data_IF_238049588103
#
_entry.id   IF_238049588103
#
_cell.length_a   1.000
_cell.length_b   1.000
_cell.length_c   1.000
_cell.angle_alpha   90.00
_cell.angle_beta   90.00
_cell.angle_gamma   90.00
#
_symmetry.space_group_name_H-M   'P 1'
#
loop_
_entity.id
_entity.type
_entity.pdbx_description
1 polymer ?
#
# COMPACT_ATOMS: atom_id res chain seq x y z
N UNK A 1 23.78 -2.48 -3.27
CA UNK A 1 22.29 -2.18 -4.28
C UNK A 1 21.35 -2.55 -2.86
N UNK A 2 20.61 -1.61 -2.69
CA UNK A 2 19.42 -1.72 -1.64
C UNK A 2 18.09 -3.10 -2.43
N UNK A 3 17.34 -3.35 -1.62
CA UNK A 3 16.18 -4.43 -1.97
C UNK A 3 14.85 -4.19 -1.36
N UNK A 4 14.35 -3.77 -2.62
CA UNK A 4 12.84 -3.56 -2.29
C UNK A 4 11.73 -5.19 -2.50
N UNK A 5 10.63 -5.54 -1.79
CA UNK A 5 9.65 -5.80 -1.91
C UNK A 5 8.40 -5.39 -2.20
N UNK A 6 7.88 -5.53 -3.58
CA UNK A 6 6.78 -4.18 -3.49
C UNK A 6 5.16 -5.34 -3.38
N UNK A 7 4.66 -5.75 -3.10
CA UNK A 7 3.14 -6.41 -2.94
C UNK A 7 1.92 -5.99 -3.20
N UNK A 8 1.46 -6.23 -4.02
CA UNK A 8 0.46 -6.18 -5.62
C UNK A 8 0.73 -5.53 -6.62
N UNK A 9 2.07 -5.89 -7.02
CA UNK A 9 2.30 -4.98 -8.60
C UNK A 9 2.22 -5.27 -9.73
N UNK A 10 1.06 -5.99 -10.12
CA UNK A 10 0.34 -6.46 -10.97
C UNK A 10 -0.13 -5.17 -11.87
N UNK A 11 -0.32 -4.20 -11.19
CA UNK A 11 -1.30 -2.95 -12.17
C UNK A 11 -1.02 -1.49 -11.06
N UNK A 12 -1.43 -0.66 -11.34
CA UNK A 12 -1.71 0.98 -10.89
C UNK A 12 -0.01 1.40 -10.30
N UNK A 13 -0.43 1.98 -9.31
CA UNK A 13 1.08 2.29 -8.42
C UNK A 13 1.66 1.25 -8.06
N UNK A 14 1.30 -0.16 -7.59
CA UNK A 14 2.62 -1.48 -7.17
C UNK A 14 3.35 -1.21 -8.96
N UNK A 15 2.76 -1.82 -9.46
CA UNK A 15 3.32 -1.88 -11.33
C UNK A 15 4.60 -0.63 -11.71
N UNK A 16 3.88 1.06 -11.15
CA UNK A 16 4.59 1.72 -11.55
C UNK A 16 5.32 1.97 -10.82
N UNK A 17 5.72 1.77 -9.43
CA UNK A 17 6.70 1.43 -8.55
C UNK A 17 7.63 0.81 -9.24
N UNK A 18 7.55 -0.55 -9.12
CA UNK A 18 8.48 -1.69 -9.92
C UNK A 18 9.15 -1.20 -10.78
N UNK A 19 8.29 -0.69 -12.17
CA UNK A 19 9.26 0.02 -12.96
C UNK A 19 9.72 1.22 -13.32
N UNK A 20 9.70 2.26 -11.87
CA UNK A 20 10.48 3.15 -11.11
C UNK A 20 11.74 2.84 -11.44
N UNK A 21 11.63 1.68 -9.71
CA UNK A 21 12.65 1.11 -9.18
C UNK A 21 13.50 0.54 -9.77
N UNK A 22 13.08 0.02 -10.95
CA UNK A 22 14.16 -0.77 -11.98
C UNK A 22 14.94 0.07 -12.44
N UNK A 23 14.73 1.19 -12.83
CA UNK A 23 15.64 2.14 -13.65
C UNK A 23 17.03 2.79 -12.34
N UNK A 24 16.68 1.93 -11.56
CA UNK A 24 18.03 2.29 -10.43
C UNK A 24 18.36 1.11 -9.98
N UNK A 25 19.25 1.50 -9.41
CA UNK A 25 20.37 0.60 -8.28
C UNK A 25 19.50 -0.05 -7.06
N UNK A 26 18.55 -0.73 -7.59
CA UNK A 26 17.70 -1.58 -6.89
C UNK A 26 17.54 -3.23 -6.98
N UNK A 27 17.27 -3.79 -6.37
CA UNK A 27 16.86 -5.76 -6.47
C UNK A 27 15.64 -5.41 -6.05
N UNK A 28 14.33 -5.71 -6.79
CA UNK A 28 13.25 -5.47 -6.37
C UNK A 28 12.21 -7.01 -6.59
N UNK A 29 11.80 -7.17 -5.85
CA UNK A 29 10.57 -8.65 -5.80
C UNK A 29 9.52 -8.05 -5.65
N UNK A 30 8.66 -8.55 -6.26
CA UNK A 30 7.37 -8.28 -6.74
C UNK A 30 6.48 -9.30 -7.03
N UNK A 31 5.17 -9.03 -5.84
CA UNK A 31 3.82 -9.99 -5.64
C UNK A 31 2.61 -9.82 -6.05
N UNK A 32 1.73 -10.89 -6.40
CA UNK A 32 0.47 -10.55 -7.24
C UNK A 32 -0.17 -11.58 -7.07
N UNK A 33 -1.36 -11.53 -7.84
CA UNK A 33 -2.26 -13.14 -7.70
C UNK A 33 -2.16 -13.69 -9.85
N UNK A 34 -2.10 -12.36 -10.18
CA UNK A 34 -1.70 -12.98 -11.80
C UNK A 34 -0.35 -12.82 -12.36
N UNK A 35 0.15 -14.30 -12.64
CA UNK A 35 1.45 -14.43 -12.80
C UNK A 35 1.91 -13.72 -14.33
N UNK A 36 0.82 -14.23 -15.45
CA UNK A 36 1.38 -13.92 -16.72
C UNK A 36 1.76 -11.82 -16.39
N UNK A 37 0.92 -11.40 -15.62
CA UNK A 37 1.61 -9.55 -15.29
C UNK A 37 2.77 -9.50 -14.67
N UNK A 38 2.69 -10.34 -13.58
CA UNK A 38 4.72 -10.61 -13.07
C UNK A 38 5.60 -10.54 -13.91
N UNK A 39 5.43 -11.88 -14.82
CA UNK A 39 5.96 -12.28 -15.66
C UNK A 39 6.61 -11.24 -16.87
N UNK A 40 5.56 -10.15 -17.34
CA UNK A 40 5.84 -9.16 -18.20
C UNK A 40 6.19 -8.05 -17.64
N UNK A 41 6.64 -7.42 -16.23
CA UNK A 41 6.94 -6.69 -15.51
C UNK A 41 8.49 -7.25 -15.23
N UNK A 42 8.54 -8.49 -14.97
CA UNK A 42 10.05 -9.19 -14.81
C UNK A 42 10.42 -9.29 -16.10
N UNK A 43 10.27 -9.43 -17.26
CA UNK A 43 10.78 -9.69 -18.28
C UNK A 43 11.74 -8.47 -19.31
N UNK A 44 11.39 -7.44 -18.23
CA UNK A 44 11.95 -6.11 -18.54
C UNK A 44 13.75 -5.85 -17.98
N UNK A 45 13.91 -6.51 -16.93
CA UNK A 45 15.22 -6.82 -16.31
C UNK A 45 15.64 -7.97 -14.96
N UNK A 46 15.51 -9.10 -16.24
CA UNK A 46 15.68 -10.44 -15.19
C UNK A 46 16.82 -10.23 -13.93
N UNK A 47 18.04 -9.77 -14.04
CA UNK A 47 18.60 -9.90 -13.27
C UNK A 47 18.11 -8.67 -11.89
N UNK A 48 17.10 -8.13 -11.87
CA UNK A 48 16.69 -7.40 -11.57
C UNK A 48 15.84 -7.26 -10.38
N UNK A 49 14.95 -8.15 -11.46
CA UNK A 49 13.60 -8.37 -11.23
C UNK A 49 12.66 -9.82 -10.91
N UNK A 50 12.65 -9.88 -9.68
CA UNK A 50 12.16 -10.99 -8.82
C UNK A 50 10.69 -11.12 -8.78
N UNK A 51 9.95 -12.30 -9.16
CA UNK A 51 8.68 -12.29 -8.62
C UNK A 51 8.13 -13.45 -7.82
N UNK A 52 6.68 -13.57 -6.79
CA UNK A 52 6.63 -14.44 -6.28
C UNK A 52 4.95 -14.47 -6.94
N UNK A 53 4.11 -15.72 -6.92
CA UNK A 53 2.49 -15.43 -7.12
C UNK A 53 2.32 -15.51 -5.95
N UNK A 54 1.16 -14.43 -5.51
CA UNK A 54 0.86 -14.95 -4.13
C UNK A 54 -0.75 -13.84 -4.29
N UNK A 55 -1.66 -14.71 -3.53
CA UNK A 55 -3.10 -14.01 -2.60
C UNK A 55 -2.78 -13.92 -1.32
N UNK A 56 -2.69 -12.37 -1.48
CA UNK A 56 -2.46 -12.00 0.63
C UNK A 56 -3.51 -12.28 1.46
N UNK A 57 -4.84 -12.39 0.75
CA UNK A 57 -6.24 -13.40 1.43
C UNK A 57 -5.69 -14.41 2.04
N UNK A 58 -4.84 -15.60 1.15
CA UNK A 58 -4.25 -16.81 2.03
C UNK A 58 -3.16 -15.90 2.99
N UNK A 59 -3.24 -16.32 4.68
CA UNK A 59 -2.30 -15.51 5.27
C UNK A 59 -1.18 -16.49 5.59
N UNK A 60 -1.08 -17.37 5.28
CA UNK A 60 -0.31 -18.65 5.82
C UNK A 60 0.95 -18.56 4.22
N UNK A 61 0.02 -19.01 3.61
CA UNK A 61 1.07 -18.99 1.57
C UNK A 61 1.57 -17.74 1.55
N UNK A 62 1.11 -17.00 1.68
CA UNK A 62 1.38 -15.44 1.81
C UNK A 62 2.66 -14.84 2.69
N UNK A 63 2.57 -15.73 3.64
CA UNK A 63 4.15 -15.73 4.71
C UNK A 63 5.67 -16.21 3.78
N UNK A 64 5.15 -17.73 3.41
CA UNK A 64 6.09 -18.76 2.80
C UNK A 64 6.66 -18.09 1.57
N UNK A 65 5.45 -17.33 0.66
CA UNK A 65 6.05 -16.93 -0.23
C UNK A 65 6.80 -15.58 -0.09
N UNK A 66 6.78 -14.62 1.13
CA UNK A 66 7.22 -13.73 1.29
C UNK A 66 8.80 -14.19 1.51
N UNK A 67 9.09 -15.15 2.22
CA UNK A 67 9.99 -15.92 2.89
C UNK A 67 11.10 -16.29 1.65
N UNK A 68 10.29 -16.83 0.34
CA UNK A 68 11.09 -17.32 -0.10
C UNK A 68 11.73 -16.19 -1.89
N UNK A 69 10.84 -15.22 -1.59
CA UNK A 69 11.18 -14.15 -1.76
C UNK A 69 12.62 -13.10 -1.80
N UNK A 70 12.06 -13.13 -0.10
CA UNK A 70 12.88 -12.31 0.48
C UNK A 70 14.91 -13.14 0.61
N UNK A 71 14.64 -14.97 0.88
CA UNK A 71 15.70 -15.62 0.47
C UNK A 71 16.50 -15.42 -1.20
N UNK A 72 15.45 -15.56 -1.42
CA UNK A 72 16.03 -15.28 -3.32
C UNK A 72 16.78 -13.95 -3.41
N UNK A 73 16.19 -13.19 -3.15
CA UNK A 73 17.12 -11.84 -2.74
C UNK A 73 17.96 -11.53 -2.32
N UNK A 74 18.09 -11.94 -1.62
CA UNK A 74 19.30 -12.20 -0.16
C UNK A 74 19.32 -11.08 0.97
N UNK A 75 17.45 -11.12 1.50
CA UNK A 75 17.25 -9.86 2.04
C UNK A 75 16.33 -8.97 1.56
N UNK A 76 15.49 -7.79 2.73
CA UNK A 76 14.79 -6.90 2.24
C UNK A 76 15.23 -5.60 2.82
N UNK A 77 15.70 -4.46 2.31
CA UNK A 77 15.54 -2.82 3.07
C UNK A 77 14.59 -2.12 3.16
N UNK A 78 13.07 -2.35 1.91
CA UNK A 78 11.75 -1.63 2.32
C UNK A 78 10.79 -2.68 1.93
N UNK A 79 9.67 -3.17 2.76
CA UNK A 79 8.45 -3.60 2.42
C UNK A 79 7.32 -2.16 1.62
N UNK A 80 7.43 -2.34 0.41
CA UNK A 80 5.59 -1.67 -0.10
C UNK A 80 4.35 -2.46 -0.01
N UNK A 81 3.38 -2.17 0.90
CA UNK A 81 2.17 -3.03 0.62
C UNK A 81 1.06 -1.79 -0.54
N UNK A 82 1.46 -2.40 -1.22
CA UNK A 82 0.29 -1.50 -2.33
C UNK A 82 -1.03 -2.37 -2.58
N UNK A 83 -0.59 -3.61 -2.55
CA UNK A 83 -1.94 -4.48 -2.56
C UNK A 83 -3.27 -3.99 -1.88
N UNK A 84 -4.72 -4.12 -2.06
CA UNK A 84 -6.03 -3.50 -1.88
C UNK A 84 -6.79 -3.47 -3.02
N UNK A 85 -8.12 -3.65 -2.27
CA UNK A 85 -9.44 -3.64 -2.84
C UNK A 85 -10.08 -3.09 -2.01
N UNK A 86 -12.02 -2.28 -3.55
CA UNK A 86 -12.12 -1.85 -2.44
C UNK A 86 -13.57 -1.36 -4.32
N UNK A 87 -14.97 -1.97 -3.65
CA UNK A 87 -16.13 -2.00 -4.50
C UNK A 87 -17.08 -0.60 -3.40
N UNK A 88 -18.15 -0.35 -4.31
CA UNK A 88 -18.91 0.69 -4.21
C UNK A 88 -20.13 -0.52 -3.77
N UNK A 89 -20.43 -0.30 -2.41
CA UNK A 89 -21.81 -1.25 -2.12
C UNK A 89 -22.99 -0.19 -1.38
N UNK A 90 -23.31 0.38 -1.93
CA UNK A 90 -24.63 0.98 -1.49
C UNK A 90 -25.67 0.61 -1.15
N UNK A 91 -25.74 -0.63 -1.17
CA UNK A 91 -27.01 -1.71 -1.10
C UNK A 91 -26.20 -2.71 0.03
N UNK A 92 -25.31 -2.06 0.85
CA UNK A 92 -24.78 -2.84 2.19
C UNK A 92 -24.88 -4.69 2.27
N UNK A 93 -24.41 -4.94 0.67
CA UNK A 93 -23.95 -6.56 0.43
C UNK A 93 -22.74 -7.02 0.91
N UNK A 94 -22.72 -7.61 1.83
CA UNK A 94 -21.90 -8.47 2.87
C UNK A 94 -20.56 -8.40 1.60
N UNK A 95 -21.29 -9.99 0.97
CA UNK A 95 -20.30 -10.25 0.03
C UNK A 95 -19.66 -9.45 -0.67
N UNK A 96 -19.77 -8.21 -1.33
CA UNK A 96 -19.59 -7.68 -1.61
C UNK A 96 -18.08 -6.59 -1.17
N UNK A 97 -18.37 -6.76 0.45
CA UNK A 97 -17.20 -5.97 1.76
C UNK A 97 -16.64 -6.82 1.98
N UNK A 98 -16.60 -7.91 1.78
CA UNK A 98 -15.84 -9.55 2.46
C UNK A 98 -14.52 -9.45 1.82
N UNK A 99 -14.56 -9.22 0.22
CA UNK A 99 -13.06 -9.58 -0.06
C UNK A 99 -12.20 -7.97 0.13
N UNK A 100 -12.86 -6.80 0.47
CA UNK A 100 -12.26 -5.92 1.06
C UNK A 100 -12.03 -6.25 2.65
N UNK A 101 -12.46 -6.35 3.09
CA UNK A 101 -12.13 -6.87 4.58
C UNK A 101 -10.78 -7.84 4.93
N UNK A 102 -10.76 -9.17 3.62
CA UNK A 102 -9.92 -10.40 3.70
C UNK A 102 -8.85 -9.46 3.24
N UNK A 103 -8.58 -8.49 2.15
CA UNK A 103 -7.77 -8.06 1.35
C UNK A 103 -7.01 -6.77 2.28
N UNK A 104 -7.88 -5.79 2.88
CA UNK A 104 -7.65 -4.63 3.20
C UNK A 104 -6.82 -4.64 4.78
N UNK A 105 -7.53 -5.81 5.56
CA UNK A 105 -7.32 -5.41 6.87
C UNK A 105 -6.46 -6.87 7.18
N UNK A 106 -7.15 -8.20 7.10
CA UNK A 106 -6.36 -9.63 7.02
C UNK A 106 -5.22 -9.39 6.65
N UNK A 107 -5.37 -9.90 5.59
CA UNK A 107 -3.95 -10.15 4.23
C UNK A 107 -3.13 -8.50 4.87
N UNK A 108 -3.16 -7.56 4.39
CA UNK A 108 -2.69 -6.77 5.37
C UNK A 108 -1.82 -6.45 6.40
N UNK A 109 -2.73 -6.34 7.56
CA UNK A 109 -2.36 -6.95 8.92
C UNK A 109 -1.02 -8.19 8.92
N UNK A 110 -1.39 -9.31 8.33
CA UNK A 110 -0.63 -10.27 8.28
C UNK A 110 1.03 -9.95 7.90
N UNK A 111 0.75 -8.74 6.41
CA UNK A 111 1.82 -9.19 5.80
C UNK A 111 2.95 -7.70 6.67
N UNK A 112 1.94 -7.21 7.03
CA UNK A 112 2.79 -5.57 7.93
C UNK A 112 3.42 -6.15 9.58
N UNK A 113 3.15 -7.17 10.19
CA UNK A 113 3.25 -8.17 10.88
C UNK A 113 4.75 -8.62 10.88
N UNK A 114 4.58 -9.38 9.82
CA UNK A 114 5.65 -9.97 9.43
C UNK A 114 6.86 -8.91 8.70
N UNK A 115 6.80 -7.95 8.27
CA UNK A 115 7.80 -6.69 7.59
C UNK A 115 8.23 -5.99 8.86
N UNK A 116 7.24 -5.84 9.99
CA UNK A 116 7.95 -5.27 10.85
C UNK A 116 8.62 -5.93 11.76
N UNK A 117 8.35 -7.27 11.82
CA UNK A 117 8.98 -8.09 12.98
C UNK A 117 10.42 -8.38 12.58
N UNK A 118 10.36 -8.93 10.88
CA UNK A 118 11.96 -9.20 9.99
C UNK A 118 12.73 -7.82 10.18
N UNK A 119 12.54 -6.42 9.97
CA UNK A 119 13.02 -5.06 10.67
C UNK A 119 13.62 -5.42 11.59
N UNK A 120 13.02 -5.97 12.84
CA UNK A 120 13.55 -6.12 13.81
C UNK A 120 14.78 -6.81 14.39
N UNK A 121 14.22 -7.76 13.80
CA UNK A 121 15.39 -9.19 13.82
C UNK A 121 16.63 -8.34 12.79
N UNK A 122 16.16 -7.75 11.92
CA UNK A 122 17.82 -7.10 10.89
C UNK A 122 18.12 -6.00 11.62
N UNK A 123 17.50 -5.63 12.70
CA UNK A 123 17.43 -3.92 12.96
C UNK A 123 17.77 -2.51 12.28
N UNK A 124 17.08 -2.77 11.38
CA UNK A 124 16.50 -1.64 10.45
C UNK A 124 16.07 -2.19 9.45
N UNK A 125 15.15 -1.62 8.74
CA UNK A 125 14.03 -1.58 7.60
C UNK A 125 13.33 -0.19 7.21
N UNK A 126 12.26 -0.54 7.00
CA UNK A 126 11.37 0.64 5.91
C UNK A 126 9.84 -0.17 5.54
N UNK A 127 9.11 0.20 6.74
CA UNK A 127 7.91 -0.66 5.97
C UNK A 127 6.86 0.91 5.46
N UNK A 128 6.41 0.82 4.18
CA UNK A 128 5.55 1.63 3.60
C UNK A 128 4.22 1.04 3.33
N UNK A 129 3.50 1.83 3.25
CA UNK A 129 1.63 1.23 2.93
C UNK A 129 1.33 2.38 2.21
N UNK A 130 0.30 1.79 1.32
CA UNK A 130 -0.36 3.05 0.27
C UNK A 130 -1.74 3.03 0.87
N UNK A 131 -1.99 3.87 1.45
CA UNK A 131 -3.31 3.63 2.18
C UNK A 131 -4.36 4.32 1.52
N UNK A 132 -4.84 5.32 1.86
CA UNK A 132 -6.31 6.76 1.20
C UNK A 132 -6.31 7.68 2.10
N UNK A 133 -6.85 8.65 1.37
CA UNK A 133 -7.51 9.58 2.11
C UNK A 133 -9.03 9.40 2.21
N UNK A 134 -9.41 7.96 1.32
CA UNK A 134 -10.83 7.95 2.02
C UNK A 134 -11.09 6.95 3.56
N UNK A 135 -9.46 6.38 3.74
CA UNK A 135 -9.88 6.16 5.30
C UNK A 135 -9.49 7.91 6.73
N UNK A 136 -9.94 8.79 6.03
CA UNK A 136 -10.12 9.71 6.95
C UNK A 136 -11.67 10.25 7.49
N UNK A 137 -12.66 9.60 6.78
CA UNK A 137 -14.19 9.21 7.15
C UNK A 137 -14.66 8.04 6.48
N UNK A 138 -15.86 7.81 6.93
CA UNK A 138 -16.89 6.80 6.58
C UNK A 138 -17.23 7.52 5.50
N UNK A 139 -17.77 6.48 4.57
CA UNK A 139 -18.62 6.42 3.08
C UNK A 139 -19.61 5.94 3.07
N UNK A 140 -21.08 6.46 2.87
CA UNK A 140 -22.04 5.91 2.51
C UNK A 140 -22.63 5.02 1.51
N UNK A 141 -21.45 5.06 0.31
CA UNK A 141 -21.15 4.16 -0.90
C UNK A 141 -19.98 3.31 -0.87
N UNK A 142 -19.20 3.43 0.18
CA UNK A 142 -18.24 2.47 0.09
C UNK A 142 -17.47 2.26 1.79
N UNK A 143 -18.19 1.67 2.27
CA UNK A 143 -18.63 1.70 3.89
C UNK A 143 -17.03 1.22 4.18
N UNK A 144 -17.14 -0.71 3.90
CA UNK A 144 -15.95 -1.53 4.02
C UNK A 144 -14.52 -0.73 3.54
N UNK A 145 -14.37 0.00 2.49
CA UNK A 145 -13.59 0.37 1.64
C UNK A 145 -12.62 1.31 2.54
N UNK A 146 -13.47 2.42 3.03
CA UNK A 146 -12.91 3.65 3.84
C UNK A 146 -12.52 3.28 5.47
N UNK A 147 -13.33 2.03 5.82
CA UNK A 147 -13.37 1.64 7.26
C UNK A 147 -11.93 1.12 6.93
N UNK A 148 -11.31 0.17 6.27
CA UNK A 148 -9.98 -0.74 5.90
C UNK A 148 -9.06 0.14 6.00
N UNK A 149 -9.35 1.08 4.77
CA UNK A 149 -7.88 2.68 4.94
C UNK A 149 -8.00 3.14 6.04
N UNK A 150 -9.09 3.26 7.30
CA UNK A 150 -8.81 4.47 8.04
C UNK A 150 -8.28 3.44 9.50
N UNK A 151 -8.72 1.89 8.81
CA UNK A 151 -7.75 0.79 9.82
C UNK A 151 -6.40 0.41 9.67
N UNK A 152 -5.92 0.79 8.51
CA UNK A 152 -4.64 0.68 7.95
C UNK A 152 -3.60 1.72 8.86
N UNK A 153 -4.21 3.21 8.51
CA UNK A 153 -3.80 4.34 8.76
C UNK A 153 -3.10 4.37 10.37
N UNK A 154 -4.80 4.13 11.00
CA UNK A 154 -3.89 3.86 12.79
C UNK A 154 -3.23 2.67 12.75
N UNK A 155 -3.34 1.37 11.83
CA UNK A 155 -2.44 0.47 12.27
C UNK A 155 -0.94 0.48 11.88
N UNK A 156 -0.49 1.36 10.95
CA UNK A 156 0.84 2.14 10.44
C UNK A 156 1.33 3.48 11.84
N UNK A 157 0.14 3.83 12.14
CA UNK A 157 0.48 5.08 13.51
C UNK A 157 0.84 4.21 15.03
N UNK A 158 0.32 2.66 15.27
CA UNK A 158 1.06 2.14 16.39
C UNK A 158 2.42 1.56 16.09
N UNK A 159 2.27 0.68 15.02
CA UNK A 159 4.09 0.66 14.10
C UNK A 159 4.76 1.60 14.17
N UNK A 160 4.59 2.60 13.40
CA UNK A 160 5.54 4.01 13.63
C UNK A 160 6.16 4.04 15.34
N UNK A 161 4.79 3.78 16.71
CA UNK A 161 5.18 4.35 17.85
C UNK A 161 6.29 3.37 18.16
N UNK A 162 5.79 2.24 17.71
CA UNK A 162 6.95 0.81 18.13
C UNK A 162 8.42 1.41 17.73
N UNK A 163 8.27 1.49 16.24
CA UNK A 163 9.80 1.92 15.87
C UNK A 163 10.16 3.15 16.01
N UNK A 164 9.55 4.30 16.72
CA UNK A 164 10.43 5.22 17.50
C UNK A 164 10.62 4.67 18.88
N UNK A 165 10.38 3.81 19.47
CA UNK A 165 10.70 3.24 20.91
C UNK A 165 11.47 2.43 20.50
N UNK A 166 11.98 1.91 19.27
CA UNK A 166 13.07 1.00 18.90
C UNK A 166 14.54 1.07 19.13
N UNK A 167 15.50 0.71 19.32
CA UNK A 167 16.51 1.64 19.26
C UNK A 167 17.04 0.80 17.76
N UNK A 168 16.36 0.61 17.11
CA UNK A 168 17.10 0.56 15.71
C UNK A 168 16.40 1.09 14.41
N UNK A 169 17.03 1.38 13.51
CA UNK A 169 16.94 1.69 12.47
C UNK A 169 15.42 1.53 11.50
N UNK A 170 14.32 1.67 12.45
CA UNK A 170 13.09 1.28 11.18
C UNK A 170 12.29 2.36 11.22
N UNK A 171 11.84 2.44 10.33
CA UNK A 171 11.02 3.65 9.42
C UNK A 171 10.12 2.90 8.77
N UNK A 172 8.43 4.15 9.01
CA UNK A 172 7.10 3.86 8.43
C UNK A 172 6.68 4.64 7.75
N UNK A 173 6.17 4.53 6.75
CA UNK A 173 5.66 5.68 5.62
C UNK A 173 4.05 5.30 5.37
N UNK A 174 3.17 5.82 5.82
CA UNK A 174 1.85 5.92 5.82
C UNK A 174 1.75 6.97 4.15
N UNK A 175 1.50 6.37 3.03
CA UNK A 175 0.91 7.17 1.28
C UNK A 175 -0.70 7.03 1.85
N UNK A 176 -1.11 8.49 1.60
CA UNK A 176 -2.70 8.86 1.74
C UNK A 176 -2.62 9.38 -0.16
N UNK A 177 -2.85 8.30 -1.02
CA UNK A 177 -3.33 8.83 -2.19
C UNK A 177 -4.86 9.42 -2.02
N UNK A 178 -4.75 10.68 -2.92
CA UNK A 178 -6.78 10.83 -3.22
C UNK A 178 -6.77 10.18 -4.44
N UNK A 179 -7.49 10.27 -5.56
CA UNK A 179 -7.75 9.53 -6.75
C UNK A 179 -6.29 9.77 -7.67
N UNK A 180 -6.21 8.03 -8.19
CA UNK A 180 -5.17 7.75 -9.01
C UNK A 180 -5.33 7.11 -10.03
N UNK A 181 -5.62 7.71 -11.28
CA UNK A 181 -5.49 6.64 -12.57
C UNK A 181 -5.18 5.42 -12.65
N UNK A 182 -6.28 4.79 -12.02
CA UNK A 182 -6.29 3.37 -11.72
C UNK A 182 -7.77 2.37 -12.31
N UNK A 183 -7.35 1.45 -12.40
CA UNK A 183 -8.52 0.33 -12.45
C UNK A 183 -9.33 0.61 -10.92
N UNK A 184 -8.70 0.79 -9.95
CA UNK A 184 -9.49 1.14 -8.49
C UNK A 184 -10.39 2.53 -8.69
N UNK A 185 -9.93 3.35 -8.85
CA UNK A 185 -10.64 4.94 -9.71
C UNK A 185 -11.74 4.69 -10.07
N UNK A 186 -12.71 4.21 -9.89
CA UNK A 186 -14.27 4.13 -9.71
C UNK A 186 -15.61 5.16 -9.70
N UNK A 187 -16.46 5.30 -10.03
CA UNK A 187 -17.77 6.22 -10.22
C UNK A 187 -17.51 7.58 -10.77
N UNK A 188 -18.75 8.33 -11.07
CA UNK A 188 -18.66 9.42 -11.38
C UNK A 188 -18.10 10.45 -10.47
N UNK A 189 -18.11 11.89 -11.21
CA UNK A 189 -17.36 13.06 -10.17
C UNK A 189 -16.04 12.95 -9.92
N UNK A 190 -15.18 11.94 -10.19
CA UNK A 190 -13.66 12.09 -9.87
C UNK A 190 -13.28 13.30 -10.35
N UNK A 191 -12.82 14.08 -9.39
CA UNK A 191 -11.73 15.02 -9.65
C UNK A 191 -10.13 15.17 -8.93
N UNK A 192 -9.37 15.82 -9.49
CA UNK A 192 -8.04 15.89 -9.29
C UNK A 192 -7.08 14.88 -9.58
N UNK A 193 -8.06 13.77 -10.58
CA UNK A 193 -6.80 12.16 -10.75
C UNK A 193 -5.98 12.94 -10.86
N UNK A 194 -4.83 12.10 -10.42
CA UNK A 194 -3.34 12.27 -10.57
C UNK A 194 -3.13 10.94 -11.44
N UNK A 195 -2.68 10.93 -12.45
CA UNK A 195 -2.05 10.02 -13.57
C UNK A 195 -0.87 9.13 -12.92
N UNK A 196 -0.80 7.66 -12.68
CA UNK A 196 0.05 7.01 -12.22
C UNK A 196 1.35 6.85 -12.16
N UNK A 197 2.05 7.55 -13.30
CA UNK A 197 3.42 8.32 -13.59
C UNK A 197 3.65 9.41 -12.46
N UNK A 198 3.33 10.30 -12.37
CA UNK A 198 2.93 11.30 -11.20
C UNK A 198 3.08 11.16 -9.81
N UNK A 199 2.24 9.96 -9.98
CA UNK A 199 1.54 9.25 -8.52
C UNK A 199 3.13 8.92 -7.54
N UNK A 200 3.51 8.40 -8.42
CA UNK A 200 4.93 7.41 -8.22
C UNK A 200 6.05 7.61 -7.97
N UNK A 201 6.21 9.44 -8.47
CA UNK A 201 7.29 9.65 -8.70
C UNK A 201 6.97 10.30 -7.47
N UNK A 202 6.23 11.25 -6.75
CA UNK A 202 5.93 11.71 -5.34
C UNK A 202 6.24 10.52 -4.75
N UNK A 203 5.69 8.98 -4.52
CA UNK A 203 5.59 8.09 -3.90
C UNK A 203 6.89 8.22 -3.39
N UNK A 204 7.59 7.43 -4.49
CA UNK A 204 9.13 7.64 -4.49
C UNK A 204 9.90 8.54 -3.91
N UNK A 205 10.00 10.31 -3.83
CA UNK A 205 10.61 10.73 -3.23
C UNK A 205 10.05 11.06 -1.78
N UNK A 206 8.85 10.65 -1.60
CA UNK A 206 8.07 10.38 0.06
C UNK A 206 8.66 9.19 1.08
N UNK A 207 8.77 8.36 0.24
CA UNK A 207 9.92 6.76 0.52
C UNK A 207 11.17 7.30 0.85
N UNK A 208 12.07 7.79 -0.32
CA UNK A 208 13.33 8.53 0.16
C UNK A 208 14.08 9.14 1.20
N UNK A 209 12.45 9.96 1.66
CA UNK A 209 12.93 10.95 2.76
C UNK A 209 12.11 10.53 3.91
N UNK A 210 11.98 9.54 3.81
CA UNK A 210 11.25 8.48 5.19
C UNK A 210 10.25 9.12 5.38
N UNK A 211 9.25 9.67 5.10
CA UNK A 211 8.29 10.93 5.07
C UNK A 211 7.24 9.73 6.25
N UNK A 212 6.90 10.28 7.21
CA UNK A 212 6.24 9.48 8.56
C UNK A 212 4.44 9.54 7.56
N UNK A 213 3.94 10.57 6.91
CA UNK A 213 2.88 10.30 6.32
C UNK A 213 3.05 11.59 5.18
N UNK A 214 2.32 11.05 3.90
CA UNK A 214 2.65 11.44 2.59
C UNK A 214 1.40 11.79 1.73
N UNK A 215 0.95 13.09 1.55
CA UNK A 215 -0.19 12.71 0.66
C UNK A 215 -0.18 12.89 -0.81
N UNK A 216 -0.65 12.39 -2.05
CA UNK A 216 -0.56 12.08 -3.19
C UNK A 216 -2.06 12.37 -4.07
N UNK A 217 -2.01 13.52 -4.38
CA UNK A 217 -0.98 14.76 -5.04
C UNK A 217 -1.39 15.49 -2.94
N UNK A 218 -0.26 16.24 -3.24
CA UNK A 218 0.02 17.54 -2.04
C UNK A 218 -1.60 18.03 -1.47
N UNK A 219 -2.33 18.24 -2.03
CA UNK A 219 -4.01 19.53 -2.14
C UNK A 219 -4.67 18.58 -1.14
N UNK A 220 -4.68 17.01 -1.56
CA UNK A 220 -5.88 16.48 -0.61
C UNK A 220 -4.85 16.32 1.27
N UNK A 221 -3.79 17.12 1.23
CA UNK A 221 -3.42 17.29 2.84
C UNK A 221 -4.94 18.33 2.95
N UNK A 222 -5.43 19.12 2.47
CA UNK A 222 -5.91 19.96 3.12
C UNK A 222 -7.48 19.58 2.94
N UNK A 223 -8.15 18.62 2.28
CA UNK A 223 -9.32 18.28 1.93
C UNK A 223 -9.66 17.19 2.89
N UNK A 224 -8.56 16.34 3.28
CA UNK A 224 -8.85 15.62 4.65
C UNK A 224 -8.97 16.49 6.27
N UNK A 225 -8.19 17.59 6.10
CA UNK A 225 -8.41 18.46 7.11
C UNK A 225 -9.73 18.96 7.49
N UNK A 226 -10.29 19.28 6.62
CA UNK A 226 -11.51 20.27 6.18
C UNK A 226 -12.46 19.01 6.87
N UNK A 227 -12.51 17.86 6.14
CA UNK A 227 -13.02 16.60 6.36
C UNK A 227 -12.68 15.90 8.30
N UNK A 228 -12.11 16.53 8.46
CA UNK A 228 -11.73 16.11 9.90
C UNK A 228 -12.25 16.90 10.86
N UNK A 229 -12.36 18.21 10.63
CA UNK A 229 -13.17 19.28 11.04
C UNK A 229 -14.22 19.24 11.05
N UNK A 230 -15.48 19.20 10.02
CA UNK A 230 -16.80 19.01 9.75
C UNK A 230 -17.35 18.14 11.00
N UNK A 231 -17.99 18.87 11.24
CA UNK A 231 -19.21 18.24 12.32
C UNK A 231 -19.87 17.13 11.74
N UNK A 232 -20.17 16.39 11.91
CA UNK A 232 -20.91 14.91 11.87
C UNK A 232 -22.00 15.04 11.28
N UNK A 233 -22.88 16.08 11.50
CA UNK A 233 -24.98 16.69 11.09
C UNK A 233 -24.50 17.26 9.71
N UNK A 234 -22.80 17.80 9.46
CA UNK A 234 -22.49 18.07 7.87
C UNK A 234 -22.49 17.24 7.27
N UNK A 235 -21.49 16.68 7.98
CA UNK A 235 -20.63 15.54 6.84
C UNK A 235 -21.65 14.08 6.59
N UNK A 236 -22.67 13.75 7.14
CA UNK A 236 -23.69 12.61 7.49
C UNK A 236 -24.89 13.36 6.08
N UNK A 237 -24.91 14.91 5.88
CA UNK A 237 -25.84 15.02 4.63
C UNK A 237 -25.11 15.19 3.53
N UNK A 238 -23.77 14.88 3.30
CA UNK A 238 -23.09 15.63 1.96
C UNK A 238 -23.21 13.82 1.28
#
# INVERSE_FOLDING_TARGET
>A
MKKIIIIGATSGIGRGLAEVYSQEDYLIGITGRRENLLEEVCARDKDKLFYQVCDITDTQATISSLETLTQKMGGMDILIICAGTGELNPELSYQSEEPTLLTNVIGFTNIADWGFRYFEQQKSGHLVTISSVGGTRGSGIAPAYNASKAYQINYMEGLRQKATKSPYSIYTTDIRPGFVDTAMAKGEGLFWVTPVDKAVKQIKKAISKKKKVAFISKRWRYVTILFRLLPSAIYCRM
#
